data_IF_426110965116
#
_entry.id   IF_426110965116
#
_cell.length_a   1.000
_cell.length_b   1.000
_cell.length_c   1.000
_cell.angle_alpha   90.00
_cell.angle_beta   90.00
_cell.angle_gamma   90.00
#
_symmetry.space_group_name_H-M   'P 1'
#
loop_
_entity.id
_entity.type
_entity.pdbx_description
1 polymer ?
#
# COMPACT_ATOMS: atom_id res chain seq x y z
N UNK A 1 25.44 35.04 -4.83
CA UNK A 1 24.68 33.91 -5.10
C UNK A 1 25.63 33.13 -5.89
N UNK A 2 26.29 32.00 -4.69
CA UNK A 2 26.61 30.70 -5.35
C UNK A 2 25.90 29.52 -5.34
N UNK A 3 25.59 29.42 -6.04
CA UNK A 3 24.53 27.46 -6.54
C UNK A 3 25.51 26.73 -6.31
N UNK A 4 25.57 25.87 -5.28
CA UNK A 4 26.82 25.11 -4.91
C UNK A 4 26.66 24.05 -5.83
N UNK A 5 28.10 24.16 -6.87
CA UNK A 5 28.53 22.67 -8.01
C UNK A 5 27.87 21.49 -7.07
N UNK A 6 26.82 21.39 -7.54
CA UNK A 6 26.03 19.69 -7.24
C UNK A 6 27.04 18.55 -7.67
N UNK A 7 27.29 17.91 -6.39
CA UNK A 7 28.20 16.67 -6.51
C UNK A 7 27.82 15.79 -7.90
N UNK A 8 29.19 15.53 -8.44
CA UNK A 8 29.06 14.55 -9.57
C UNK A 8 28.62 13.18 -8.99
N UNK A 9 27.36 13.22 -9.42
CA UNK A 9 27.00 11.55 -9.32
C UNK A 9 27.42 10.69 -10.36
N UNK A 10 27.66 9.68 -10.40
CA UNK A 10 28.61 9.03 -11.71
C UNK A 10 27.52 7.79 -11.55
N UNK A 11 26.66 7.56 -12.60
CA UNK A 11 25.53 6.51 -12.58
C UNK A 11 25.93 5.28 -13.65
N UNK A 12 26.46 3.88 -13.46
CA UNK A 12 27.19 3.28 -14.56
C UNK A 12 25.27 2.88 -14.83
N UNK A 13 25.17 2.59 -16.46
CA UNK A 13 24.18 2.77 -17.20
C UNK A 13 24.91 1.80 -18.44
N UNK A 14 23.94 0.81 -19.01
CA UNK A 14 24.16 0.23 -19.98
C UNK A 14 24.03 1.48 -21.61
N UNK A 15 24.54 0.48 -22.31
CA UNK A 15 24.22 1.39 -23.71
C UNK A 15 22.49 1.89 -24.49
N UNK A 16 21.85 1.11 -23.83
CA UNK A 16 20.49 0.83 -24.13
C UNK A 16 19.65 2.05 -23.20
N UNK A 17 20.35 1.65 -21.67
CA UNK A 17 19.47 2.28 -20.75
C UNK A 17 19.86 3.96 -20.94
N UNK A 18 20.74 4.37 -21.55
CA UNK A 18 20.99 5.94 -22.22
C UNK A 18 20.82 6.01 -23.25
N UNK A 19 20.06 4.96 -24.10
CA UNK A 19 19.15 5.76 -25.57
C UNK A 19 17.73 6.06 -24.77
N UNK A 20 17.31 5.28 -24.41
CA UNK A 20 15.95 4.93 -23.50
C UNK A 20 15.46 6.42 -22.38
N UNK A 21 16.83 6.81 -21.74
CA UNK A 21 16.92 8.06 -20.97
C UNK A 21 16.67 9.04 -21.44
N UNK A 22 17.68 9.30 -22.83
CA UNK A 22 17.95 10.56 -23.45
C UNK A 22 16.87 10.33 -24.08
N UNK A 23 15.74 9.81 -24.77
CA UNK A 23 14.57 10.01 -25.28
C UNK A 23 13.64 10.27 -24.54
N UNK A 24 13.51 9.69 -23.57
CA UNK A 24 12.40 10.32 -22.19
C UNK A 24 12.85 11.98 -21.89
N UNK A 25 14.07 12.25 -21.71
CA UNK A 25 14.50 13.39 -21.43
C UNK A 25 13.92 14.74 -22.24
N UNK A 26 14.45 13.78 -23.87
CA UNK A 26 13.55 15.18 -24.75
C UNK A 26 12.58 15.00 -25.08
N UNK A 27 11.25 14.19 -24.59
CA UNK A 27 9.95 14.47 -24.67
C UNK A 27 9.49 14.69 -23.37
N UNK A 28 10.25 14.87 -22.08
CA UNK A 28 10.02 16.06 -21.19
C UNK A 28 10.61 17.06 -21.25
N UNK A 29 11.15 17.69 -22.72
CA UNK A 29 12.20 18.41 -23.05
C UNK A 29 12.82 19.35 -21.81
N UNK A 30 13.42 18.71 -20.62
CA UNK A 30 14.46 18.58 -19.91
C UNK A 30 16.04 17.86 -20.20
N UNK A 31 16.96 18.64 -19.35
CA UNK A 31 18.23 18.27 -19.49
C UNK A 31 18.35 16.43 -19.23
N UNK A 32 19.08 15.48 -19.75
CA UNK A 32 18.83 14.27 -18.96
C UNK A 32 19.60 14.44 -17.63
N UNK A 33 20.46 15.40 -17.65
CA UNK A 33 21.17 15.27 -16.00
C UNK A 33 19.72 16.04 -14.79
N UNK A 34 18.54 16.42 -15.19
CA UNK A 34 17.83 16.97 -14.59
C UNK A 34 16.68 15.92 -14.50
N UNK A 35 16.61 14.73 -15.35
CA UNK A 35 15.34 14.35 -15.91
C UNK A 35 16.19 13.08 -15.12
N UNK A 36 17.20 12.96 -14.72
CA UNK A 36 18.11 11.75 -13.80
C UNK A 36 17.56 12.03 -12.14
N UNK A 37 17.75 13.33 -12.11
CA UNK A 37 17.35 13.94 -10.88
C UNK A 37 15.61 13.68 -10.30
N UNK A 38 15.16 14.13 -11.00
CA UNK A 38 13.54 14.22 -11.08
C UNK A 38 12.80 12.81 -10.80
N UNK A 39 14.32 11.80 -11.72
CA UNK A 39 13.55 10.27 -11.47
C UNK A 39 13.86 9.63 -10.14
N UNK A 40 15.41 9.94 -10.03
CA UNK A 40 15.41 9.46 -8.48
C UNK A 40 15.05 9.89 -7.32
N UNK A 41 14.27 11.60 -7.48
CA UNK A 41 13.56 12.38 -6.24
C UNK A 41 12.21 11.25 -6.50
N UNK A 42 11.89 10.89 -7.47
CA UNK A 42 10.24 10.60 -7.87
C UNK A 42 10.39 9.13 -7.48
N UNK A 43 11.69 8.52 -7.34
CA UNK A 43 11.67 7.24 -7.48
C UNK A 43 11.60 6.58 -6.00
N UNK A 44 12.59 7.50 -4.65
CA UNK A 44 12.54 7.92 -3.34
C UNK A 44 10.88 8.35 -2.87
N UNK A 45 10.64 8.90 -3.76
CA UNK A 45 9.00 9.10 -2.80
C UNK A 45 8.09 8.07 -3.26
N UNK A 46 7.87 7.36 -4.69
CA UNK A 46 7.09 6.53 -4.60
C UNK A 46 7.48 5.48 -3.60
N UNK A 47 9.12 5.12 -3.66
CA UNK A 47 9.41 4.17 -2.82
C UNK A 47 8.51 4.17 -1.42
N UNK A 48 8.70 5.47 -0.56
CA UNK A 48 8.14 5.96 0.61
C UNK A 48 6.59 5.82 0.88
N UNK A 49 5.78 6.61 0.01
CA UNK A 49 4.61 5.96 -0.47
C UNK A 49 4.30 4.60 -0.52
N UNK A 50 4.34 3.62 -0.97
CA UNK A 50 4.58 2.25 -1.01
C UNK A 50 4.77 1.52 0.39
N UNK A 51 6.01 2.15 0.77
CA UNK A 51 6.36 1.64 2.54
C UNK A 51 5.14 1.93 3.38
N UNK A 52 4.93 3.62 3.29
CA UNK A 52 3.44 3.80 3.56
C UNK A 52 2.40 2.80 4.00
N UNK A 53 2.26 2.84 2.52
CA UNK A 53 1.10 1.61 2.59
C UNK A 53 0.89 0.34 2.76
N UNK A 54 2.16 -0.09 2.51
CA UNK A 54 2.62 -1.36 3.38
C UNK A 54 2.08 -1.56 4.80
N UNK A 55 2.81 -0.85 5.63
CA UNK A 55 2.65 -0.45 6.69
C UNK A 55 1.37 -0.37 7.26
N UNK A 56 0.59 0.52 6.25
CA UNK A 56 -1.08 0.90 6.78
C UNK A 56 -1.85 -0.38 6.24
N UNK A 57 -1.35 -0.86 5.26
CA UNK A 57 -2.55 -2.50 5.20
C UNK A 57 -2.00 -3.86 5.82
N UNK A 58 -0.90 -3.65 6.44
CA UNK A 58 -0.22 -4.29 7.80
C UNK A 58 -0.64 -4.19 8.87
N UNK A 59 -1.19 -2.69 9.46
CA UNK A 59 -1.87 -2.95 10.65
C UNK A 59 -3.57 -2.51 10.86
N UNK A 60 -3.80 -2.75 9.43
CA UNK A 60 -5.52 -3.30 9.10
C UNK A 60 -5.64 -4.26 8.55
N UNK A 61 -4.85 -5.12 8.62
CA UNK A 61 -4.65 -6.66 8.94
C UNK A 61 -4.52 -7.30 10.24
N UNK A 62 -3.41 -6.23 10.97
CA UNK A 62 -3.54 -6.69 12.33
C UNK A 62 -4.52 -7.13 12.90
N UNK A 63 -5.81 -5.80 13.09
CA UNK A 63 -6.53 -5.25 13.35
C UNK A 63 -7.99 -6.60 13.10
N UNK A 64 -7.88 -6.61 11.94
CA UNK A 64 -8.36 -7.76 11.31
C UNK A 64 -8.11 -9.32 12.15
N UNK A 65 -7.21 -9.54 12.25
CA UNK A 65 -6.62 -11.34 12.93
C UNK A 65 -6.95 -11.17 14.70
N UNK A 66 -6.91 -9.77 15.22
CA UNK A 66 -7.59 -9.73 16.42
C UNK A 66 -9.01 -9.78 16.73
N UNK A 67 -9.40 -9.64 15.61
CA UNK A 67 -11.34 -9.53 15.47
C UNK A 67 -11.29 -10.42 15.11
N UNK A 68 -10.62 -11.92 14.63
CA UNK A 68 -10.95 -12.77 14.44
C UNK A 68 -11.08 -13.72 15.23
N UNK A 69 -9.98 -13.68 16.03
CA UNK A 69 -9.26 -14.18 17.15
C UNK A 69 -10.70 -14.25 18.25
N UNK A 70 -10.86 -13.06 18.59
CA UNK A 70 -11.47 -12.54 19.20
C UNK A 70 -13.43 -13.11 19.65
N UNK A 71 -13.20 -13.22 17.84
CA UNK A 71 -14.36 -13.61 17.49
C UNK A 71 -14.83 -15.25 17.41
N UNK A 72 -13.56 -15.92 17.36
CA UNK A 72 -13.47 -17.31 17.31
C UNK A 72 -13.48 -17.56 19.23
N UNK A 73 -12.69 -17.36 19.90
CA UNK A 73 -12.77 -17.29 21.30
C UNK A 73 -14.07 -17.22 21.99
N UNK A 74 -14.86 -15.98 21.12
CA UNK A 74 -16.58 -16.08 21.66
C UNK A 74 -17.17 -17.20 21.19
N UNK A 75 -17.03 -17.73 20.07
CA UNK A 75 -17.56 -18.88 18.95
C UNK A 75 -17.54 -19.87 20.45
N UNK A 76 -16.34 -20.03 20.76
CA UNK A 76 -16.23 -21.51 21.43
C UNK A 76 -16.96 -20.79 22.71
N UNK A 77 -17.33 -19.95 23.50
CA UNK A 77 -17.72 -19.49 24.84
C UNK A 77 -19.31 -19.61 24.93
N UNK A 78 -19.64 -19.11 23.66
CA UNK A 78 -21.08 -18.41 23.46
C UNK A 78 -22.29 -19.86 23.18
N UNK A 79 -23.32 -20.18 23.97
CA UNK A 79 -24.28 -21.15 23.52
C UNK A 79 -25.06 -21.12 22.15
N UNK A 80 -25.45 -21.94 21.79
CA UNK A 80 -25.56 -21.80 20.23
C UNK A 80 -27.14 -21.02 20.35
N UNK A 81 -27.71 -21.22 21.32
CA UNK A 81 -29.08 -20.51 21.36
C UNK A 81 -28.79 -19.02 21.24
N UNK A 82 -27.76 -17.95 22.33
CA UNK A 82 -27.78 -16.52 22.03
C UNK A 82 -27.28 -16.38 20.56
N UNK A 83 -25.94 -17.37 20.18
CA UNK A 83 -26.03 -16.78 18.93
C UNK A 83 -27.18 -17.22 17.88
N UNK A 84 -27.52 -17.74 17.73
CA UNK A 84 -29.48 -17.59 17.17
C UNK A 84 -30.06 -16.38 17.28
N UNK A 85 -30.16 -15.80 18.83
CA UNK A 85 -30.87 -14.86 19.19
C UNK A 85 -30.08 -13.53 18.75
N UNK A 86 -28.76 -13.51 18.99
CA UNK A 86 -28.13 -12.42 18.13
C UNK A 86 -28.40 -12.35 16.66
N UNK A 87 -28.65 -13.43 15.72
CA UNK A 87 -28.60 -13.34 14.41
C UNK A 87 -30.02 -12.86 14.07
N UNK A 88 -30.97 -13.46 14.43
CA UNK A 88 -32.22 -12.59 14.91
C UNK A 88 -32.16 -11.03 14.77
N UNK A 89 -32.05 -10.67 15.87
CA UNK A 89 -31.88 -9.26 15.81
C UNK A 89 -30.78 -8.74 15.05
N UNK A 90 -29.80 -9.19 14.31
CA UNK A 90 -28.72 -8.38 13.36
C UNK A 90 -29.53 -8.15 12.20
N UNK A 91 -30.61 -9.64 11.84
CA UNK A 91 -31.16 -9.71 10.87
C UNK A 91 -32.57 -8.17 10.74
N UNK A 92 -33.25 -7.97 11.97
CA UNK A 92 -34.02 -7.25 12.29
C UNK A 92 -33.53 -5.71 12.28
N UNK A 93 -32.02 -5.47 12.30
CA UNK A 93 -31.46 -4.31 12.30
C UNK A 93 -30.61 -3.95 10.46
N UNK A 94 -31.17 -4.88 10.07
CA UNK A 94 -30.66 -4.75 8.21
C UNK A 94 -29.77 -5.31 7.66
N UNK A 95 -29.04 -5.99 8.90
CA UNK A 95 -27.90 -6.96 8.11
C UNK A 95 -28.02 -8.65 7.98
N UNK A 96 -27.95 -8.68 6.84
CA UNK A 96 -28.20 -9.89 6.69
C UNK A 96 -27.20 -11.26 7.00
N UNK A 97 -27.36 -12.12 7.11
CA UNK A 97 -25.95 -12.88 7.92
C UNK A 97 -25.37 -13.42 6.67
N UNK A 98 -24.42 -13.38 6.81
CA UNK A 98 -23.95 -14.49 5.74
C UNK A 98 -23.67 -15.76 5.54
N UNK A 99 -24.19 -16.31 5.20
CA UNK A 99 -24.21 -18.12 4.79
C UNK A 99 -24.72 -18.37 6.40
N UNK A 100 -26.11 -18.86 6.81
CA UNK A 100 -26.29 -20.67 7.13
C UNK A 100 -27.35 -21.01 6.33
N UNK A 101 -25.79 -21.82 6.17
CA UNK A 101 -26.40 -23.47 5.27
C UNK A 101 -26.84 -24.53 6.21
N UNK A 102 -27.72 -25.21 5.72
CA UNK A 102 -28.39 -25.88 7.04
C UNK A 102 -27.45 -27.53 7.57
#
# INVERSE_FOLDING_TARGET
>A
MVEPLSELLRVRITPSQKQNFSEAAALAGITPSEYARRLLTSSDSIQTELEALRYAIELLTEDKRTVLETLLLLREIVPLEKAKKAHQRMSTLGYQPVHLEE
#
